data_IF_137723230713
#
_entry.id   IF_137723230713
#
_cell.length_a   1.000
_cell.length_b   1.000
_cell.length_c   1.000
_cell.angle_alpha   90.00
_cell.angle_beta   90.00
_cell.angle_gamma   90.00
#
_symmetry.space_group_name_H-M   'P 1'
#
loop_
_entity.id
_entity.type
_entity.pdbx_description
1 polymer ?
#
# COMPACT_ATOMS: atom_id res chain seq x y z
N UNK A 1 4.89 -20.74 -33.92
CA UNK A 1 3.42 -20.00 -33.97
C UNK A 1 3.27 -19.44 -33.04
N UNK A 2 2.67 -20.63 -31.97
CA UNK A 2 1.30 -20.53 -30.42
C UNK A 2 2.16 -19.42 -29.53
N UNK A 3 3.71 -19.30 -29.82
CA UNK A 3 4.28 -18.39 -28.61
C UNK A 3 4.36 -16.87 -29.33
N UNK A 4 4.40 -16.57 -30.53
CA UNK A 4 4.60 -15.38 -31.37
C UNK A 4 2.84 -14.77 -30.68
N UNK A 5 2.19 -15.61 -31.06
CA UNK A 5 0.41 -15.13 -30.93
C UNK A 5 -0.05 -14.74 -29.47
N UNK A 6 0.44 -15.51 -28.64
CA UNK A 6 0.22 -15.14 -27.12
C UNK A 6 1.45 -13.55 -26.83
N UNK A 7 2.44 -13.41 -27.46
CA UNK A 7 3.07 -12.34 -27.40
C UNK A 7 2.36 -11.55 -27.72
N UNK A 8 1.83 -11.27 -28.95
CA UNK A 8 0.88 -10.09 -29.04
C UNK A 8 -0.33 -10.10 -28.74
N UNK A 9 -0.76 -10.71 -27.59
CA UNK A 9 -2.08 -10.90 -26.66
C UNK A 9 -1.56 -9.59 -25.72
N UNK A 10 -0.68 -10.01 -25.06
CA UNK A 10 -0.16 -9.59 -23.95
C UNK A 10 0.60 -8.04 -24.60
N UNK A 11 0.91 -7.73 -25.59
CA UNK A 11 1.33 -6.60 -25.69
C UNK A 11 0.48 -5.67 -26.83
N UNK A 12 -0.64 -6.08 -27.04
CA UNK A 12 -2.27 -5.32 -27.75
C UNK A 12 -2.57 -3.89 -27.42
N UNK A 13 -1.74 -4.01 -26.08
CA UNK A 13 -2.15 -2.12 -25.26
C UNK A 13 -0.57 -1.38 -25.45
N UNK A 14 -0.02 -1.88 -25.50
CA UNK A 14 1.40 -1.23 -25.91
C UNK A 14 1.37 0.06 -26.88
N UNK A 15 2.43 0.88 -26.17
CA UNK A 15 1.91 1.88 -27.74
C UNK A 15 3.15 1.48 -28.72
N UNK A 16 2.73 2.05 -30.13
CA UNK A 16 3.85 2.14 -31.22
C UNK A 16 4.22 1.03 -31.36
N UNK A 17 5.69 0.59 -31.90
CA UNK A 17 6.66 -0.52 -32.03
C UNK A 17 6.33 -1.30 -31.02
N UNK A 18 5.63 -1.48 -29.93
CA UNK A 18 6.33 -2.22 -28.62
C UNK A 18 4.89 -3.22 -28.88
N UNK A 19 3.76 -3.24 -30.00
CA UNK A 19 2.49 -3.85 -29.96
C UNK A 19 2.79 -4.34 -31.36
N UNK A 20 3.68 -3.89 -32.28
CA UNK A 20 3.69 -4.24 -33.60
C UNK A 20 5.09 -5.13 -33.73
N UNK A 21 5.96 -4.86 -33.74
CA UNK A 21 7.21 -5.89 -34.02
C UNK A 21 7.60 -6.72 -32.61
N UNK A 22 7.42 -7.88 -33.45
CA UNK A 22 8.09 -9.30 -32.64
C UNK A 22 9.01 -8.97 -31.82
N UNK A 23 10.41 -8.49 -32.29
CA UNK A 23 11.43 -8.31 -31.10
C UNK A 23 11.05 -7.12 -30.12
N UNK A 24 10.41 -6.06 -30.39
CA UNK A 24 10.15 -5.07 -29.53
C UNK A 24 9.40 -5.69 -28.44
N UNK A 25 7.96 -6.36 -28.83
CA UNK A 25 7.25 -7.16 -28.12
C UNK A 25 7.91 -8.03 -26.93
N UNK A 26 8.79 -8.94 -27.47
CA UNK A 26 9.58 -10.22 -26.43
C UNK A 26 10.34 -8.93 -25.45
N UNK A 27 10.65 -7.91 -26.11
CA UNK A 27 11.75 -7.48 -24.78
C UNK A 27 10.85 -6.52 -23.72
N UNK A 28 9.80 -6.10 -24.51
CA UNK A 28 8.80 -5.29 -23.76
C UNK A 28 9.01 -6.14 -22.34
N UNK A 29 8.13 -7.26 -22.99
CA UNK A 29 7.68 -8.25 -21.79
C UNK A 29 8.09 -9.09 -20.97
N UNK A 30 9.42 -9.17 -21.39
CA UNK A 30 10.44 -9.37 -19.99
C UNK A 30 10.56 -8.21 -19.23
N UNK A 31 10.67 -6.84 -19.97
CA UNK A 31 10.83 -5.89 -18.86
C UNK A 31 9.89 -5.51 -17.79
N UNK A 32 8.17 -5.69 -18.76
CA UNK A 32 6.94 -5.97 -17.72
C UNK A 32 6.82 -6.41 -16.86
N UNK A 33 7.49 -7.93 -17.09
CA UNK A 33 7.74 -9.37 -16.07
C UNK A 33 8.24 -8.73 -15.01
N UNK A 34 9.67 -8.49 -15.12
CA UNK A 34 10.71 -8.11 -14.57
C UNK A 34 10.30 -6.70 -13.33
N UNK A 35 9.25 -5.55 -13.94
CA UNK A 35 8.39 -4.94 -12.83
C UNK A 35 7.62 -5.13 -12.10
N UNK A 36 6.97 -6.12 -12.68
CA UNK A 36 5.22 -6.75 -12.46
C UNK A 36 6.57 -7.59 -11.13
N UNK A 37 6.84 -8.04 -11.22
CA UNK A 37 7.99 -8.81 -10.04
C UNK A 37 8.26 -7.92 -8.55
N UNK A 38 9.00 -6.82 -8.69
CA UNK A 38 9.48 -5.88 -7.78
C UNK A 38 8.18 -5.12 -7.70
N UNK A 39 7.22 -4.84 -8.21
CA UNK A 39 6.29 -4.22 -7.81
C UNK A 39 5.04 -4.72 -6.83
N UNK A 40 5.02 -5.97 -6.92
CA UNK A 40 4.35 -6.54 -5.72
C UNK A 40 5.27 -6.53 -4.37
N UNK A 41 6.17 -6.47 -4.51
CA UNK A 41 7.13 -5.89 -2.90
C UNK A 41 6.66 -4.43 -2.41
N UNK A 42 6.67 -3.64 -3.51
CA UNK A 42 7.00 -1.95 -3.70
C UNK A 42 5.31 -2.36 -2.72
N UNK A 43 4.15 -2.77 -3.62
CA UNK A 43 3.17 -2.42 -3.54
C UNK A 43 2.64 -2.58 -1.58
N UNK A 44 3.20 -3.80 -1.08
CA UNK A 44 3.17 -3.90 -0.04
C UNK A 44 3.79 -2.37 1.20
N UNK A 45 5.11 -2.30 0.85
CA UNK A 45 5.15 -1.05 1.20
C UNK A 45 4.46 0.41 1.40
N UNK A 46 3.99 0.54 -0.30
CA UNK A 46 3.07 1.61 -0.39
C UNK A 46 1.64 1.34 0.61
N UNK A 47 1.33 0.27 0.88
CA UNK A 47 0.13 0.36 1.78
C UNK A 47 0.37 0.32 3.27
N UNK A 48 1.84 -0.01 3.61
CA UNK A 48 1.94 0.38 4.77
C UNK A 48 2.11 2.25 5.08
N UNK A 49 2.92 3.09 4.17
CA UNK A 49 2.75 4.43 4.12
C UNK A 49 1.45 4.77 3.74
N UNK A 50 0.96 4.25 2.79
CA UNK A 50 -0.87 4.75 2.86
C UNK A 50 -1.52 4.57 4.37
N UNK A 51 -1.66 3.78 4.99
CA UNK A 51 -2.09 3.34 6.65
C UNK A 51 -1.30 4.24 7.51
N UNK A 52 0.21 4.88 7.69
CA UNK A 52 0.73 5.29 8.16
C UNK A 52 0.21 7.13 8.05
N UNK A 53 0.15 7.14 6.93
CA UNK A 53 -0.57 8.91 6.47
C UNK A 53 -1.57 9.25 6.59
N UNK A 54 -2.74 8.21 6.47
CA UNK A 54 -3.88 8.05 6.98
C UNK A 54 -4.16 8.34 8.69
N UNK A 55 -3.47 7.47 9.52
CA UNK A 55 -3.60 7.72 10.72
C UNK A 55 -2.70 8.84 11.19
N UNK A 56 -1.92 9.17 11.14
CA UNK A 56 -1.04 10.66 10.78
C UNK A 56 -2.16 11.74 10.46
N UNK A 57 -3.12 11.80 9.56
CA UNK A 57 -3.89 12.78 9.24
C UNK A 57 -5.36 12.99 10.13
N UNK A 58 -5.42 11.92 10.78
CA UNK A 58 -6.51 11.64 11.59
C UNK A 58 -5.98 12.15 12.98
N UNK A 59 -5.12 11.58 13.48
CA UNK A 59 -4.22 12.04 14.70
C UNK A 59 -4.07 13.79 14.99
N UNK A 60 -3.52 14.81 13.68
CA UNK A 60 -3.60 15.55 13.45
C UNK A 60 -4.95 16.29 13.62
N UNK A 61 -5.96 16.05 13.01
CA UNK A 61 -7.43 16.46 13.01
C UNK A 61 -8.44 16.50 14.39
N UNK A 62 -7.88 15.86 15.06
CA UNK A 62 -8.98 15.17 16.39
C UNK A 62 -8.04 16.31 17.48
N UNK A 63 -6.74 16.82 17.11
CA UNK A 63 -5.97 17.54 18.06
C UNK A 63 -5.50 17.38 19.71
N UNK A 64 -5.78 15.85 19.30
CA UNK A 64 -4.91 15.24 20.73
C UNK A 64 -3.48 14.75 20.44
N UNK A 65 -2.75 15.66 21.69
CA UNK A 65 -1.41 15.59 21.46
C UNK A 65 -0.47 14.75 20.97
N UNK A 66 -0.73 13.63 20.35
CA UNK A 66 0.04 11.78 20.17
C UNK A 66 1.16 12.09 18.92
N UNK A 67 1.63 12.52 18.52
CA UNK A 67 2.13 12.00 17.09
C UNK A 67 2.18 10.41 17.56
N UNK A 68 2.10 10.17 16.10
CA UNK A 68 1.73 8.60 15.49
C UNK A 68 3.00 7.36 16.00
N UNK A 69 4.08 8.50 16.62
CA UNK A 69 4.92 7.45 17.25
C UNK A 69 4.94 6.93 18.53
N UNK A 70 4.38 8.43 18.73
CA UNK A 70 4.17 7.79 20.10
C UNK A 70 2.55 7.08 20.53
N UNK A 71 1.74 7.07 19.85
CA UNK A 71 0.34 5.96 19.63
C UNK A 71 1.04 5.04 19.57
N UNK A 72 1.97 4.52 18.29
CA UNK A 72 2.55 2.94 18.18
C UNK A 72 3.34 2.79 19.50
N UNK A 73 4.11 3.50 20.02
CA UNK A 73 4.95 3.16 21.19
C UNK A 73 4.08 2.62 22.58
N UNK A 74 3.40 3.56 22.49
CA UNK A 74 2.18 3.00 23.65
C UNK A 74 1.61 1.63 24.00
N UNK A 75 0.87 1.62 22.09
CA UNK A 75 0.07 0.88 21.91
C UNK A 75 1.15 -0.67 21.88
N UNK A 76 2.21 -0.72 21.71
CA UNK A 76 3.58 -1.89 21.92
C UNK A 76 3.66 -2.28 23.47
N UNK A 77 3.99 -1.32 24.45
CA UNK A 77 3.73 -1.38 25.44
C UNK A 77 2.84 -1.86 26.52
N UNK A 78 1.70 -1.51 26.03
CA UNK A 78 0.98 -2.40 26.09
C UNK A 78 0.21 -4.05 25.44
N UNK A 79 1.07 -4.42 24.79
CA UNK A 79 1.47 -5.71 23.71
C UNK A 79 -0.24 -5.84 23.19
N UNK A 80 -0.62 -4.73 22.41
CA UNK A 80 -1.84 -4.25 21.74
C UNK A 80 -0.83 -4.82 20.59
N UNK A 81 -0.68 -5.22 19.47
CA UNK A 81 -0.36 -6.10 18.53
C UNK A 81 -1.61 -5.81 17.33
N UNK A 82 -1.96 -4.60 17.25
CA UNK A 82 -2.79 -4.12 16.37
C UNK A 82 -1.91 -3.88 14.67
N UNK A 83 -2.40 -4.66 13.76
CA UNK A 83 -2.40 -4.17 12.63
C UNK A 83 -2.50 -3.22 12.11
N UNK A 84 -1.76 -2.23 11.39
CA UNK A 84 -1.92 -0.87 10.60
C UNK A 84 -3.21 -0.84 9.55
N UNK A 85 -3.04 -1.74 9.09
CA UNK A 85 -4.40 -2.28 7.81
C UNK A 85 -5.57 -1.66 8.87
N UNK A 86 -5.81 -2.62 9.92
CA UNK A 86 -6.85 -2.70 10.41
C UNK A 86 -7.16 -1.58 11.41
N UNK A 87 -5.96 -0.85 11.76
CA UNK A 87 -6.12 0.22 12.78
C UNK A 87 -6.55 1.33 11.96
N UNK A 88 -5.65 1.49 10.75
CA UNK A 88 -6.49 2.93 9.71
C UNK A 88 -7.64 2.63 9.30
N UNK A 89 -8.67 1.41 9.27
CA UNK A 89 -9.67 1.30 8.75
C UNK A 89 -10.60 1.50 9.42
N UNK A 90 -10.12 1.33 11.48
CA UNK A 90 -11.21 1.68 12.26
C UNK A 90 -11.16 2.95 12.15
N UNK A 91 -9.90 3.77 12.46
CA UNK A 91 -9.88 5.30 12.62
C UNK A 91 -10.71 5.58 11.60
N UNK A 92 -10.63 5.64 9.82
CA UNK A 92 -11.91 6.15 8.91
C UNK A 92 -12.91 6.09 9.41
N UNK A 93 -13.79 4.26 9.81
CA UNK A 93 -15.08 4.39 10.25
C UNK A 93 -15.37 5.01 11.03
N UNK A 94 -14.82 5.40 11.97
CA UNK A 94 -15.18 6.02 13.35
C UNK A 94 -14.17 6.94 13.72
N UNK A 95 -14.39 8.36 13.55
CA UNK A 95 -13.25 8.77 14.08
C UNK A 95 -12.90 9.41 15.76
N UNK A 96 -14.09 9.04 16.14
CA UNK A 96 -14.39 9.29 17.81
C UNK A 96 -13.42 7.79 18.52
N UNK A 97 -13.22 6.90 17.79
CA UNK A 97 -12.73 5.64 17.78
C UNK A 97 -10.98 6.04 18.59
N UNK A 98 -10.51 6.85 18.04
CA UNK A 98 -9.02 7.30 18.20
C UNK A 98 -8.69 7.56 19.71
N UNK A 99 -9.97 8.59 20.01
CA UNK A 99 -10.47 9.21 21.31
C UNK A 99 -10.00 8.24 22.42
N UNK A 100 -11.63 7.13 22.02
CA UNK A 100 -11.61 6.03 22.99
C UNK A 100 -10.34 4.99 23.77
N UNK A 101 -9.55 4.54 22.44
CA UNK A 101 -8.14 4.10 21.92
C UNK A 101 -7.41 4.66 23.30
N UNK A 102 -7.30 6.02 22.61
CA UNK A 102 -6.15 6.99 23.55
C UNK A 102 -6.80 6.34 25.09
N UNK A 103 -7.77 7.16 25.10
CA UNK A 103 -8.11 6.88 26.85
C UNK A 103 -7.82 5.62 27.41
N UNK A 104 -8.02 4.43 26.99
CA UNK A 104 -7.87 3.24 27.45
C UNK A 104 -6.36 3.10 27.55
N UNK A 105 -5.81 3.53 26.78
CA UNK A 105 -4.19 3.54 26.57
C UNK A 105 -3.62 4.36 27.62
N UNK A 106 -4.17 5.58 28.24
CA UNK A 106 -3.87 6.22 29.65
C UNK A 106 -4.07 5.73 30.96
N UNK A 107 -4.88 4.98 30.47
CA UNK A 107 -5.31 4.44 32.23
C UNK A 107 -4.41 2.89 32.55
#
# INVERSE_FOLDING_TARGET
LVDVEKNSLFASSFRGAHSRLTRTITQQRIRALVSAHQDRDMKKRDFCHLWITRINAIIRGVGVSYSYSRLIRNLYNKQLLLNHKILAQIIISNRNCLYMISNEIRK
#
